data_IF_533071131710
#
_entry.id   IF_533071131710
#
_cell.length_a   1.000
_cell.length_b   1.000
_cell.length_c   1.000
_cell.angle_alpha   90.00
_cell.angle_beta   90.00
_cell.angle_gamma   90.00
#
_symmetry.space_group_name_H-M   'P 1'
#
loop_
_entity.id
_entity.type
_entity.pdbx_description
1 polymer ?
#
# COMPACT_ATOMS: atom_id res chain seq x y z
N UNK A 1 12.44 -26.03 -30.05
CA UNK A 1 12.07 -25.95 -28.49
C UNK A 1 10.69 -25.27 -28.74
N UNK A 2 9.79 -25.84 -28.54
CA UNK A 2 8.66 -25.64 -28.33
C UNK A 2 7.76 -24.46 -27.95
N UNK A 3 8.00 -23.09 -28.67
CA UNK A 3 7.43 -22.23 -28.19
C UNK A 3 5.90 -22.30 -27.55
N UNK A 4 5.04 -23.33 -28.19
CA UNK A 4 3.55 -23.22 -28.09
C UNK A 4 3.19 -24.01 -26.59
N UNK A 5 3.84 -24.16 -25.60
CA UNK A 5 3.47 -24.56 -23.98
C UNK A 5 3.56 -23.61 -23.57
N UNK A 6 4.46 -22.61 -23.64
CA UNK A 6 4.73 -21.26 -22.60
C UNK A 6 3.39 -20.97 -22.50
N UNK A 7 2.63 -20.42 -23.32
CA UNK A 7 1.34 -20.04 -23.22
C UNK A 7 0.39 -20.82 -22.13
N UNK A 8 0.58 -21.69 -21.95
CA UNK A 8 -0.02 -22.45 -20.81
C UNK A 8 0.41 -22.69 -19.51
N UNK A 9 1.54 -22.28 -19.26
CA UNK A 9 2.23 -21.94 -18.26
C UNK A 9 1.20 -20.25 -17.11
N UNK A 10 0.85 -20.76 -16.53
CA UNK A 10 -0.35 -20.18 -15.20
C UNK A 10 0.61 -19.33 -14.38
N UNK A 11 0.13 -18.09 -14.50
CA UNK A 11 0.67 -17.27 -13.71
C UNK A 11 0.78 -17.61 -12.00
N UNK A 12 1.59 -17.71 -11.25
CA UNK A 12 1.08 -17.85 -9.82
C UNK A 12 0.21 -16.73 -9.34
N UNK A 13 -0.28 -17.16 -8.26
CA UNK A 13 -1.55 -16.83 -7.90
C UNK A 13 -2.06 -16.56 -6.47
N UNK A 14 -2.29 -15.77 -5.85
CA UNK A 14 -2.57 -15.99 -3.70
C UNK A 14 -3.30 -14.72 -3.77
N UNK A 15 -4.73 -15.30 -3.24
CA UNK A 15 -5.83 -14.73 -2.64
C UNK A 15 -5.46 -14.66 -1.06
N UNK A 16 -5.12 -13.60 -0.63
CA UNK A 16 -5.22 -13.15 0.46
C UNK A 16 -6.55 -12.68 1.24
N UNK A 17 -7.48 -12.87 2.21
CA UNK A 17 -8.52 -12.22 2.79
C UNK A 17 -8.70 -11.58 4.00
N UNK A 18 -9.49 -10.82 3.76
CA UNK A 18 -9.80 -9.98 4.66
C UNK A 18 -8.74 -8.86 5.31
N UNK A 19 -8.14 -8.73 4.46
CA UNK A 19 -6.87 -7.77 4.95
C UNK A 19 -7.50 -6.22 5.13
N UNK A 20 -7.48 -5.64 6.17
CA UNK A 20 -7.43 -4.37 6.56
C UNK A 20 -6.22 -3.48 6.24
N UNK A 21 -6.71 -2.28 5.10
CA UNK A 21 -5.86 -1.36 5.19
C UNK A 21 -5.79 -0.15 6.51
N UNK A 22 -4.94 0.32 6.71
CA UNK A 22 -5.03 1.76 7.96
C UNK A 22 -3.95 2.82 7.22
N UNK A 23 -3.37 2.71 6.25
CA UNK A 23 -2.10 3.21 5.42
C UNK A 23 -2.99 4.75 5.25
N UNK A 24 -2.19 5.95 5.45
CA UNK A 24 -2.76 6.86 4.62
C UNK A 24 -2.27 7.64 3.55
N UNK A 25 -2.68 8.32 2.41
CA UNK A 25 -2.06 8.67 1.32
C UNK A 25 -2.74 10.24 1.40
N UNK A 26 -3.19 10.91 2.65
CA UNK A 26 -3.52 12.18 2.50
C UNK A 26 -2.19 12.77 3.14
N UNK A 27 -1.67 13.75 1.83
CA UNK A 27 -0.62 14.89 2.39
C UNK A 27 -1.36 16.02 3.04
N UNK A 28 -1.07 16.82 3.79
CA UNK A 28 -1.31 18.33 4.51
C UNK A 28 -0.28 18.79 4.56
N UNK A 29 -0.40 20.55 3.86
CA UNK A 29 0.51 21.16 4.12
C UNK A 29 -0.38 22.34 5.15
N UNK A 30 0.83 22.06 6.43
CA UNK A 30 0.26 22.97 7.43
C UNK A 30 1.14 24.00 7.54
N UNK A 31 0.81 25.20 7.40
CA UNK A 31 0.96 26.88 7.33
C UNK A 31 1.72 26.90 9.52
N UNK A 32 2.70 26.37 9.98
CA UNK A 32 3.31 26.55 11.09
C UNK A 32 3.78 28.21 11.11
N UNK A 33 3.50 28.95 12.66
CA UNK A 33 4.07 29.96 12.46
C UNK A 33 4.61 29.81 14.56
N UNK A 34 5.98 29.75 14.12
CA UNK A 34 6.61 29.46 15.99
C UNK A 34 7.31 30.53 15.91
N UNK A 35 7.29 30.94 17.61
CA UNK A 35 8.42 31.84 18.15
C UNK A 35 8.54 31.33 19.34
N UNK A 36 10.17 32.03 18.83
CA UNK A 36 11.29 31.52 20.08
C UNK A 36 11.61 32.64 20.48
N UNK A 37 11.46 32.65 22.29
CA UNK A 37 11.77 33.74 22.72
C UNK A 37 13.09 33.66 23.42
N UNK A 38 14.36 34.18 23.14
CA UNK A 38 15.60 34.36 23.32
C UNK A 38 16.00 35.41 24.04
N UNK A 39 14.97 36.54 24.62
CA UNK A 39 15.41 37.76 24.31
C UNK A 39 15.25 38.98 22.95
N UNK A 40 15.41 38.52 21.71
CA UNK A 40 14.61 39.01 20.96
C UNK A 40 13.33 38.07 20.30
N UNK A 41 12.65 38.76 19.80
CA UNK A 41 11.21 37.70 19.02
C UNK A 41 11.67 37.44 18.02
N UNK A 42 11.87 36.51 17.44
CA UNK A 42 11.89 36.13 16.09
C UNK A 42 10.68 35.31 15.70
N UNK A 43 10.12 35.67 14.65
CA UNK A 43 9.18 34.84 13.83
C UNK A 43 9.46 33.93 12.84
N UNK A 44 9.02 32.66 12.87
CA UNK A 44 9.43 31.78 11.93
C UNK A 44 8.40 31.29 11.20
N UNK A 45 8.30 31.23 9.76
CA UNK A 45 7.17 30.86 9.14
C UNK A 45 7.79 29.54 8.69
N UNK A 46 6.81 28.35 8.67
CA UNK A 46 7.73 26.59 8.49
C UNK A 46 6.45 26.55 7.47
N UNK A 47 6.63 25.77 6.35
CA UNK A 47 5.67 24.84 5.74
C UNK A 47 6.11 23.35 5.87
N UNK A 48 5.04 22.77 6.21
CA UNK A 48 5.20 20.98 6.85
C UNK A 48 4.66 20.45 6.04
N UNK A 49 5.10 19.53 5.02
CA UNK A 49 4.14 18.17 4.73
C UNK A 49 4.18 17.04 6.15
N UNK A 50 3.13 17.52 6.17
CA UNK A 50 2.35 16.68 7.61
C UNK A 50 1.59 15.37 6.86
N UNK A 51 2.25 14.24 6.04
CA UNK A 51 1.86 13.25 5.08
C UNK A 51 1.24 12.42 6.12
N UNK A 52 0.28 11.84 5.45
CA UNK A 52 -0.06 9.70 6.31
C UNK A 52 1.29 9.31 5.48
N UNK A 53 0.94 7.96 6.53
CA UNK A 53 2.12 6.69 5.67
C UNK A 53 1.42 5.78 5.40
N UNK A 54 1.92 5.77 4.17
CA UNK A 54 1.16 4.82 3.21
C UNK A 54 1.68 3.20 3.82
N UNK A 55 0.78 2.39 4.09
CA UNK A 55 1.13 1.65 4.97
C UNK A 55 2.17 0.04 3.37
N UNK A 56 3.14 0.10 3.83
CA UNK A 56 3.94 -1.01 3.20
C UNK A 56 4.02 -1.98 3.70
N UNK A 57 3.72 -3.20 3.18
CA UNK A 57 3.52 -4.25 3.27
C UNK A 57 4.04 -5.56 2.00
N UNK A 58 4.82 -5.80 3.60
CA UNK A 58 5.96 -6.88 2.85
C UNK A 58 5.25 -8.43 2.74
N UNK A 59 5.35 -9.09 1.49
CA UNK A 59 4.57 -10.37 0.80
C UNK A 59 4.99 -11.32 1.48
N UNK A 60 6.55 -11.65 2.64
CA UNK A 60 6.41 -12.06 3.64
C UNK A 60 5.60 -12.56 4.83
N UNK A 61 4.93 -11.02 5.55
CA UNK A 61 4.14 -11.18 6.14
C UNK A 61 2.67 -11.39 6.16
N UNK A 62 1.91 -11.65 5.08
CA UNK A 62 1.19 -12.50 4.13
C UNK A 62 0.93 -13.76 4.16
N UNK A 63 -0.27 -14.09 4.32
CA UNK A 63 -0.94 -15.43 4.22
C UNK A 63 -2.24 -15.72 3.40
N UNK A 64 -2.10 -16.56 2.74
CA UNK A 64 -2.95 -16.76 1.66
C UNK A 64 -4.42 -17.61 1.99
N UNK A 65 -5.35 -17.36 1.48
CA UNK A 65 -6.97 -18.18 2.08
C UNK A 65 -6.43 -19.52 2.10
N UNK A 66 -5.60 -20.73 2.13
CA UNK A 66 -5.39 -21.67 2.44
C UNK A 66 -4.44 -21.86 3.12
N UNK A 67 -3.60 -20.74 3.79
CA UNK A 67 -3.12 -20.69 5.44
C UNK A 67 -1.44 -21.05 4.87
N UNK A 68 -0.89 -20.12 3.53
CA UNK A 68 0.45 -20.60 2.99
C UNK A 68 1.01 -19.32 3.43
N UNK A 69 1.86 -18.93 3.85
CA UNK A 69 3.10 -17.76 3.80
C UNK A 69 3.27 -17.60 2.02
N UNK A 70 3.00 -16.19 1.86
CA UNK A 70 3.87 -16.03 0.54
C UNK A 70 5.41 -15.84 0.35
N UNK A 71 5.69 -16.11 -1.15
CA UNK A 71 7.59 -16.06 -0.93
C UNK A 71 7.76 -14.46 -0.62
N UNK A 72 9.10 -14.23 -0.20
CA UNK A 72 9.99 -13.19 -0.07
C UNK A 72 9.87 -12.14 -1.32
N UNK A 73 9.97 -12.65 -1.82
CA UNK A 73 10.35 -12.35 -3.39
C UNK A 73 8.98 -12.99 -4.56
N UNK A 74 8.57 -11.91 -5.59
CA UNK A 74 7.61 -12.16 -6.40
C UNK A 74 7.76 -11.12 -7.52
N UNK A 75 8.28 -11.36 -8.88
CA UNK A 75 8.61 -11.40 -9.83
C UNK A 75 7.44 -10.61 -10.30
N UNK A 76 7.45 -9.58 -11.29
CA UNK A 76 6.61 -8.45 -11.55
C UNK A 76 5.20 -8.33 -10.87
N UNK A 77 5.32 -8.34 -9.54
CA UNK A 77 3.72 -8.67 -9.31
C UNK A 77 2.63 -7.53 -9.66
N UNK A 78 1.46 -8.76 -9.70
CA UNK A 78 0.53 -7.43 -9.77
C UNK A 78 -0.64 -7.70 -8.45
N UNK A 79 -1.03 -6.23 -8.37
CA UNK A 79 -2.42 -6.90 -6.95
C UNK A 79 -3.30 -6.07 -7.42
N UNK A 80 -3.77 -6.73 -7.35
CA UNK A 80 -5.98 -6.49 -7.32
C UNK A 80 -6.46 -6.35 -5.73
N UNK A 81 -7.23 -5.34 -5.97
CA UNK A 81 -7.62 -5.03 -4.88
C UNK A 81 -9.75 -5.23 -4.76
N UNK A 82 -9.77 -6.61 -4.22
CA UNK A 82 -11.49 -6.46 -4.08
C UNK A 82 -11.51 -5.93 -2.96
N UNK A 83 -13.12 -4.56 -2.79
CA UNK A 83 -12.95 -3.89 -1.50
C UNK A 83 -14.48 -5.17 -1.41
N UNK A 84 -14.19 -5.49 0.15
CA UNK A 84 -15.43 -5.92 1.06
C UNK A 84 -16.16 -4.81 1.81
N UNK A 85 -16.15 -3.79 1.89
CA UNK A 85 -17.23 -2.84 2.54
C UNK A 85 -17.12 -1.72 1.81
N UNK A 86 -17.51 -0.43 2.39
CA UNK A 86 -17.73 0.38 1.01
C UNK A 86 -16.79 1.79 1.57
N UNK A 87 -15.49 1.40 2.12
CA UNK A 87 -14.46 1.79 2.12
C UNK A 87 -12.93 1.91 1.28
N UNK A 88 -13.05 2.53 0.39
CA UNK A 88 -12.05 2.60 -1.05
C UNK A 88 -10.49 2.09 -0.51
N UNK A 89 -10.17 1.73 -1.34
CA UNK A 89 -7.93 1.46 -1.02
C UNK A 89 -7.67 1.68 -2.56
N UNK A 90 -6.43 1.36 -2.54
CA UNK A 90 -5.47 2.10 -3.70
C UNK A 90 -4.03 1.63 -3.17
N UNK A 91 -3.10 1.57 -4.30
CA UNK A 91 -1.81 1.09 -4.43
C UNK A 91 -1.30 2.39 -4.25
N UNK A 92 -0.19 2.84 -3.42
CA UNK A 92 0.64 3.97 -3.81
C UNK A 92 2.04 4.07 -4.32
N UNK A 93 1.66 3.68 -5.52
CA UNK A 93 2.50 3.43 -6.77
C UNK A 93 2.13 1.83 -7.06
N UNK A 94 3.57 1.56 -7.86
CA UNK A 94 3.65 0.37 -8.53
C UNK A 94 4.15 -1.07 -7.13
N UNK A 95 3.61 -2.45 -7.48
CA UNK A 95 4.26 -3.22 -6.46
C UNK A 95 5.63 -3.43 -7.12
N UNK A 96 6.66 -3.24 -6.02
CA UNK A 96 7.58 -3.95 -5.83
C UNK A 96 7.80 -5.25 -5.94
N UNK A 97 8.96 -6.17 -5.90
CA UNK A 97 9.25 -7.68 -5.84
C UNK A 97 9.09 -7.61 -4.43
N UNK A 98 8.91 -6.84 -3.46
CA UNK A 98 9.17 -7.46 -2.02
C UNK A 98 8.33 -7.37 -1.23
N UNK A 99 7.59 -5.65 -1.30
CA UNK A 99 6.81 -5.30 -0.72
C UNK A 99 5.67 -4.59 -2.07
N UNK A 100 4.47 -3.90 -1.45
CA UNK A 100 3.77 -2.84 -1.76
C UNK A 100 3.18 -1.92 -0.75
N UNK A 101 2.90 -0.83 -1.50
CA UNK A 101 2.20 0.42 -0.75
C UNK A 101 1.38 0.34 -0.63
N UNK A 102 -0.08 0.79 -0.02
CA UNK A 102 -1.41 0.52 -0.04
C UNK A 102 -1.95 1.79 0.74
N UNK A 103 -3.00 2.32 0.70
CA UNK A 103 -3.79 3.43 1.42
C UNK A 103 -5.11 3.61 1.29
N UNK A 104 -5.92 3.92 1.92
CA UNK A 104 -7.00 4.63 2.32
C UNK A 104 -7.14 5.56 1.44
N UNK A 105 -8.47 5.84 0.34
CA UNK A 105 -9.01 6.59 -0.11
C UNK A 105 -9.21 8.06 0.61
N UNK A 106 -8.73 8.92 0.77
CA UNK A 106 -9.18 10.22 1.42
C UNK A 106 -10.54 10.26 1.38
N UNK A 107 -11.08 10.90 2.71
CA UNK A 107 -12.48 11.30 3.16
C UNK A 107 -13.08 10.04 3.58
N UNK A 108 -12.44 8.58 4.13
CA UNK A 108 -13.31 7.69 4.44
C UNK A 108 -13.27 7.75 6.16
N UNK A 109 -14.60 7.38 6.54
CA UNK A 109 -14.38 7.35 7.90
C UNK A 109 -14.05 6.14 8.80
N UNK A 110 -14.10 5.35 7.59
CA UNK A 110 -13.83 3.77 7.93
C UNK A 110 -12.89 3.10 7.12
N UNK A 111 -11.57 2.38 8.25
CA UNK A 111 -10.66 1.27 7.68
C UNK A 111 -11.40 0.70 6.36
N UNK A 112 -10.42 0.55 5.47
CA UNK A 112 -11.08 -0.21 4.35
C UNK A 112 -10.77 -1.75 4.64
N UNK A 113 -11.51 -2.86 4.24
CA UNK A 113 -11.46 -4.20 4.73
C UNK A 113 -11.54 -4.61 3.12
N UNK A 114 -10.58 -5.39 2.23
CA UNK A 114 -10.34 -5.97 0.73
C UNK A 114 -9.70 -7.37 0.99
N UNK A 115 -9.87 -8.32 -0.37
CA UNK A 115 -9.52 -9.23 -0.08
C UNK A 115 -8.55 -8.81 -1.37
N UNK A 116 -7.00 -8.95 -1.33
CA UNK A 116 -6.39 -8.97 -2.08
C UNK A 116 -5.59 -10.27 -3.25
N UNK A 117 -5.74 -10.16 -4.40
CA UNK A 117 -5.41 -11.12 -5.12
C UNK A 117 -3.89 -10.80 -5.72
N UNK A 118 -3.09 -11.00 -5.45
CA UNK A 118 -1.73 -10.82 -5.88
C UNK A 118 -1.34 -12.26 -7.20
N UNK A 119 -0.22 -11.48 -7.61
CA UNK A 119 -0.09 -12.64 -9.05
C UNK A 119 1.02 -11.67 -9.35
N UNK A 120 1.75 -12.75 -9.89
CA UNK A 120 3.45 -13.01 -10.10
C UNK A 120 3.05 -13.19 -12.00
N UNK A 121 3.31 -11.99 -13.25
CA UNK A 121 3.04 -11.57 -13.89
C UNK A 121 4.60 -12.32 -14.58
N UNK A 122 5.04 -12.89 -15.68
CA UNK A 122 6.11 -13.26 -16.37
C UNK A 122 6.24 -12.09 -17.40
#
# INVERSE_FOLDING_TARGET
>A
MNITLDYLTGNRKWLVRDFTVWGDAGTFDAAIIATEDLGVSTVIFLRELLGGQAQVVEYTDLVDHRGNHLPEVISNPTIVIIPKNGAAAYLTGSPGNMSFAIAKAPGGSIEPVADLLIMEMR
#
